data_IF_034935643601
#
_entry.id   IF_034935643601
#
_cell.length_a   1.000
_cell.length_b   1.000
_cell.length_c   1.000
_cell.angle_alpha   90.00
_cell.angle_beta   90.00
_cell.angle_gamma   90.00
#
_symmetry.space_group_name_H-M   'P 1'
#
loop_
_entity.id
_entity.type
_entity.pdbx_description
1 polymer ?
#
# COMPACT_ATOMS: atom_id res chain seq x y z
N UNK A 1 -9.25 -7.63 2.10
CA UNK A 1 -9.84 -9.14 1.88
C UNK A 1 -8.57 -9.26 1.17
N UNK A 2 -8.53 -10.91 0.79
CA UNK A 2 -7.85 -11.70 0.31
C UNK A 2 -7.94 -11.33 -1.40
N UNK A 3 -6.94 -11.44 -2.11
CA UNK A 3 -7.09 -11.78 -4.31
C UNK A 3 -6.68 -12.70 -3.87
N UNK A 4 -7.91 -13.89 -5.23
CA UNK A 4 -7.86 -14.87 -5.56
C UNK A 4 -7.50 -15.30 -6.80
N UNK A 5 -5.56 -15.09 -6.46
CA UNK A 5 -5.09 -14.67 -8.38
C UNK A 5 -3.42 -15.72 -7.97
N UNK A 6 -3.14 -16.28 -8.81
CA UNK A 6 -2.34 -17.04 -8.40
C UNK A 6 -0.46 -16.64 -8.22
N UNK A 7 0.06 -17.25 -7.08
CA UNK A 7 0.99 -16.43 -6.72
C UNK A 7 0.78 -16.24 -5.07
N UNK A 8 -0.43 -15.17 -5.00
CA UNK A 8 -1.10 -14.91 -3.98
C UNK A 8 -0.20 -15.76 -2.22
N UNK A 9 0.25 -16.52 -2.23
CA UNK A 9 0.74 -17.93 -0.93
C UNK A 9 2.09 -17.72 -1.47
N UNK A 10 2.58 -16.71 -2.15
CA UNK A 10 4.14 -16.57 -1.58
C UNK A 10 4.90 -16.59 -0.45
N UNK A 11 6.08 -16.86 -0.23
CA UNK A 11 6.46 -16.45 0.91
C UNK A 11 6.97 -14.43 1.18
N UNK A 12 6.70 -14.20 -0.30
CA UNK A 12 7.21 -13.14 -0.31
C UNK A 12 6.16 -11.79 -0.32
N UNK A 13 5.04 -12.76 -0.25
CA UNK A 13 3.21 -11.95 -0.18
C UNK A 13 2.99 -11.53 1.54
N UNK A 14 2.61 -10.50 1.67
CA UNK A 14 2.05 -10.13 3.04
C UNK A 14 0.87 -9.17 2.93
N UNK A 15 -0.31 -9.29 3.73
CA UNK A 15 -1.71 -8.67 3.62
C UNK A 15 -0.98 -7.75 4.48
N UNK A 16 -2.05 -6.23 3.85
CA UNK A 16 -2.01 -5.00 4.89
C UNK A 16 -1.69 -5.02 6.31
N UNK A 17 -3.21 -5.82 6.92
CA UNK A 17 -2.92 -6.24 8.07
C UNK A 17 -1.80 -6.90 9.18
N UNK A 18 -1.24 -8.02 8.21
CA UNK A 18 -0.03 -8.78 8.87
C UNK A 18 1.46 -7.53 8.74
N UNK A 19 1.62 -6.83 7.52
CA UNK A 19 2.37 -6.02 7.73
C UNK A 19 2.47 -4.83 8.67
N UNK A 20 1.06 -4.27 8.83
CA UNK A 20 1.42 -3.37 10.05
C UNK A 20 1.74 -3.88 11.55
N UNK A 21 1.11 -4.71 11.94
CA UNK A 21 1.39 -5.56 12.68
C UNK A 21 2.65 -5.98 12.79
N UNK A 22 3.69 -6.47 12.33
CA UNK A 22 4.91 -7.19 11.59
C UNK A 22 5.56 -6.68 10.29
N UNK A 23 6.19 -5.07 10.27
CA UNK A 23 6.87 -4.42 9.53
C UNK A 23 8.33 -4.33 8.81
N UNK A 24 8.93 -5.99 9.41
CA UNK A 24 10.03 -6.14 9.03
C UNK A 24 10.18 -6.79 7.45
N UNK A 25 10.10 -5.92 6.27
CA UNK A 25 10.13 -6.29 5.24
C UNK A 25 11.84 -5.90 4.89
N UNK A 26 12.25 -6.92 4.12
CA UNK A 26 13.59 -7.94 4.06
C UNK A 26 13.89 -6.86 2.83
N UNK A 27 13.12 -7.10 1.77
CA UNK A 27 12.55 -6.80 0.10
C UNK A 27 13.20 -5.24 -0.12
N UNK A 28 14.25 -5.13 -1.07
CA UNK A 28 14.25 -3.22 -1.08
C UNK A 28 13.28 -2.91 -2.48
N UNK A 29 12.75 -4.23 -3.99
CA UNK A 29 11.97 -3.55 -4.52
C UNK A 29 10.71 -4.28 -3.96
N UNK A 30 9.79 -3.16 -3.85
CA UNK A 30 8.22 -3.40 -3.08
C UNK A 30 6.77 -3.08 -3.88
N UNK A 31 6.07 -4.04 -3.98
CA UNK A 31 4.58 -3.85 -4.81
C UNK A 31 3.55 -3.55 -3.98
N UNK A 32 2.92 -2.44 -4.17
CA UNK A 32 1.80 -2.39 -3.23
C UNK A 32 0.36 -2.84 -4.35
N UNK A 33 -0.09 -3.50 -4.12
CA UNK A 33 -1.38 -3.72 -4.76
C UNK A 33 -2.72 -3.40 -4.07
N UNK A 34 -2.84 -2.03 -4.87
CA UNK A 34 -4.27 -1.90 -4.00
C UNK A 34 -3.92 0.00 -3.99
N UNK A 35 -4.89 0.67 -4.45
CA UNK A 35 -4.30 2.61 -3.82
C UNK A 35 -5.43 3.17 -3.06
N UNK A 36 -6.07 2.41 -1.91
CA UNK A 36 -6.94 3.04 -1.07
C UNK A 36 -5.71 3.53 0.07
N UNK A 37 -6.76 3.97 0.71
CA UNK A 37 -5.84 4.98 2.07
C UNK A 37 -4.54 3.57 2.96
N UNK A 38 -5.01 2.48 3.27
CA UNK A 38 -4.11 1.50 4.02
C UNK A 38 -3.17 1.18 3.23
N UNK A 39 -3.59 1.19 1.93
CA UNK A 39 -2.18 0.46 0.55
C UNK A 39 -1.30 2.10 0.83
N UNK A 40 -1.62 3.13 0.28
CA UNK A 40 -1.02 4.48 0.31
C UNK A 40 -0.43 4.52 1.46
N UNK A 41 -0.60 4.81 1.99
CA UNK A 41 -0.04 4.67 3.86
C UNK A 41 1.20 4.00 4.21
N UNK A 42 0.71 2.56 3.63
CA UNK A 42 2.28 1.51 3.40
C UNK A 42 3.49 1.42 2.56
N UNK A 43 2.63 2.20 1.32
CA UNK A 43 3.38 2.76 0.72
C UNK A 43 4.48 3.90 0.92
N UNK A 44 3.82 4.73 1.63
CA UNK A 44 4.73 6.00 1.87
C UNK A 44 5.30 5.43 2.96
N UNK A 45 5.04 5.20 4.16
CA UNK A 45 5.52 4.33 5.10
C UNK A 45 7.27 3.85 4.57
N UNK A 46 7.07 2.82 4.02
CA UNK A 46 7.86 2.20 3.28
C UNK A 46 9.26 2.65 2.30
N UNK A 47 8.40 3.64 1.94
CA UNK A 47 9.35 4.75 0.52
C UNK A 47 10.31 5.68 2.03
N UNK A 48 9.54 6.24 3.05
CA UNK A 48 10.65 6.96 3.86
C UNK A 48 11.68 6.07 4.68
N UNK A 49 11.56 4.71 4.70
CA UNK A 49 12.35 4.10 5.50
C UNK A 49 13.71 3.41 3.93
N UNK A 50 12.92 4.02 2.89
CA UNK A 50 14.21 3.87 1.61
C UNK A 50 13.85 2.45 0.81
N UNK A 51 12.78 2.40 0.73
CA UNK A 51 12.36 1.35 -0.03
C UNK A 51 12.06 1.54 -1.06
N UNK A 52 12.31 0.94 -2.60
CA UNK A 52 11.56 1.14 -3.78
C UNK A 52 10.51 0.88 -4.61
N UNK A 53 9.60 1.43 -3.66
CA UNK A 53 7.91 1.41 -3.58
C UNK A 53 7.28 1.39 -5.05
N UNK A 54 6.32 0.62 -5.82
CA UNK A 54 5.81 0.84 -6.68
C UNK A 54 4.23 0.20 -6.17
N UNK A 55 3.09 1.59 -6.64
CA UNK A 55 2.08 1.03 -6.36
C UNK A 55 1.60 0.99 -7.67
N UNK A 56 0.54 -0.11 -7.44
CA UNK A 56 -0.23 -0.41 -8.49
C UNK A 56 -1.93 -0.79 -8.39
N UNK A 57 -3.11 0.27 -8.58
CA UNK A 57 -4.48 0.75 -8.47
C UNK A 57 -4.99 -0.19 -9.71
N UNK A 58 -6.06 -0.74 -9.99
CA UNK A 58 -6.80 -1.43 -10.87
C UNK A 58 -7.97 -0.26 -11.37
N UNK A 59 -8.35 0.91 -10.63
CA UNK A 59 -9.07 2.22 -10.48
C UNK A 59 -8.38 3.27 -11.32
N UNK A 60 -9.43 4.19 -11.90
CA UNK A 60 -8.58 5.34 -12.57
C UNK A 60 -7.68 6.02 -11.98
N UNK A 61 -8.21 6.03 -10.81
CA UNK A 61 -7.37 7.18 -9.58
C UNK A 61 -7.30 6.31 -8.25
N UNK A 62 -6.28 6.42 -7.71
CA UNK A 62 -5.84 6.22 -6.01
C UNK A 62 -6.98 6.87 -4.93
N UNK A 63 -6.61 6.69 -4.04
CA UNK A 63 -7.79 7.36 -2.90
C UNK A 63 -8.88 7.19 -2.94
N UNK A 64 -10.07 6.28 -4.17
CA UNK A 64 -11.01 6.58 -4.62
C UNK A 64 -12.36 5.14 -3.55
N UNK A 65 -11.99 5.59 -2.33
CA UNK A 65 -12.72 5.32 -1.38
C UNK A 65 -14.32 6.03 -0.89
N UNK A 66 -15.46 5.24 -1.02
CA UNK A 66 -16.31 6.21 -0.39
C UNK A 66 -16.04 6.20 1.22
N UNK A 67 -16.48 7.77 1.65
CA UNK A 67 -16.35 7.83 3.07
C UNK A 67 -15.30 8.22 3.85
N UNK A 68 -13.61 8.42 3.03
CA UNK A 68 -12.40 8.67 3.51
C UNK A 68 -12.79 10.33 3.99
N UNK A 69 -11.76 9.73 5.42
CA UNK A 69 -11.71 11.42 5.87
C UNK A 69 -10.93 12.48 5.03
N UNK A 70 -11.51 13.56 4.83
CA UNK A 70 -11.00 14.77 3.76
C UNK A 70 -8.92 14.97 4.32
N UNK A 71 -9.48 15.04 6.07
CA UNK A 71 -7.74 15.27 6.77
C UNK A 71 -6.46 13.82 6.22
N UNK A 72 -7.06 12.82 6.19
CA UNK A 72 -6.53 11.60 5.96
C UNK A 72 -6.22 11.69 4.58
N UNK A 73 -7.15 11.81 3.18
CA UNK A 73 -6.68 12.32 1.95
C UNK A 73 -5.81 13.20 1.56
N UNK A 74 -5.89 14.44 2.88
CA UNK A 74 -5.07 15.31 2.12
C UNK A 74 -3.76 15.31 2.37
N UNK A 75 -3.60 14.26 3.46
CA UNK A 75 -2.66 14.94 4.10
C UNK A 75 -2.14 13.52 3.18
N UNK A 76 -2.34 12.55 2.81
CA UNK A 76 -1.61 11.27 1.59
C UNK A 76 -1.57 12.12 0.00
N UNK A 77 -2.03 12.76 -0.09
CA UNK A 77 -1.80 13.38 -1.27
C UNK A 77 -0.66 13.91 -1.21
N UNK A 78 -0.60 15.20 -0.13
CA UNK A 78 1.17 16.28 0.21
C UNK A 78 2.21 15.55 0.60
N UNK A 79 1.42 13.86 0.60
CA UNK A 79 2.68 13.35 1.03
C UNK A 79 3.55 12.08 -0.43
N UNK A 80 2.58 12.20 -1.52
CA UNK A 80 2.98 11.98 -2.62
C UNK A 80 3.51 13.19 -3.59
N UNK A 81 3.41 14.36 -3.64
CA UNK A 81 3.88 15.10 -4.00
C UNK A 81 5.18 15.26 -3.78
#
# INVERSE_FOLDING_TARGET
RKLDTPGFEGTNVTYAVDTLLHPDIKGQDILVVGGGLTGIEIACDLGRQGKRVTGVEACDTILNSFGISAANYNMLMEMLD
#
